data_IF_558111161321
#
_entry.id   IF_558111161321
#
_cell.length_a   1.000
_cell.length_b   1.000
_cell.length_c   1.000
_cell.angle_alpha   90.00
_cell.angle_beta   90.00
_cell.angle_gamma   90.00
#
_symmetry.space_group_name_H-M   'P 1'
#
loop_
_entity.id
_entity.type
_entity.pdbx_description
1 polymer ?
#
# COMPACT_ATOMS: atom_id res chain seq x y z
N UNK A 1 5.18 21.28 9.99
CA UNK A 1 4.64 20.06 9.83
C UNK A 1 4.88 19.87 8.09
N UNK A 2 5.34 18.59 8.20
CA UNK A 2 5.20 18.10 6.13
C UNK A 2 4.52 16.97 5.94
N UNK A 3 3.41 17.32 4.64
CA UNK A 3 2.35 16.16 4.65
C UNK A 3 3.08 15.65 3.94
N UNK A 4 3.37 13.89 3.85
CA UNK A 4 3.81 13.01 3.20
C UNK A 4 2.61 12.13 2.75
N UNK A 5 2.89 11.53 1.26
CA UNK A 5 1.68 10.30 1.14
C UNK A 5 2.58 8.96 0.61
N UNK A 6 2.04 8.13 1.39
CA UNK A 6 2.32 6.35 1.26
C UNK A 6 1.79 5.80 0.20
N UNK A 7 2.40 5.33 -0.36
CA UNK A 7 1.10 4.29 -1.66
C UNK A 7 1.90 3.50 -2.20
N UNK A 8 1.19 2.25 -2.18
CA UNK A 8 1.30 0.94 -2.68
C UNK A 8 1.06 0.20 -3.79
N UNK A 9 1.38 -0.75 -4.71
CA UNK A 9 0.81 -1.69 -5.19
C UNK A 9 1.14 -3.00 -4.94
N UNK A 10 0.09 -3.63 -4.55
CA UNK A 10 0.43 -5.11 -3.75
C UNK A 10 -0.69 -6.13 -4.87
N UNK A 11 0.39 -7.18 -5.17
CA UNK A 11 0.45 -8.22 -5.88
C UNK A 11 -0.08 -9.92 -5.32
N UNK A 12 -1.41 -9.64 -4.75
CA UNK A 12 -1.82 -11.02 -3.30
C UNK A 12 -2.48 -9.73 -2.71
N UNK A 13 -2.47 -10.32 -1.47
CA UNK A 13 -3.26 -10.27 0.01
C UNK A 13 -2.34 -9.16 0.41
N UNK A 14 -2.76 -8.00 0.86
CA UNK A 14 -2.52 -6.82 1.53
C UNK A 14 -2.61 -7.17 3.17
N UNK A 15 -1.30 -7.75 3.80
CA UNK A 15 -1.83 -7.86 5.70
C UNK A 15 -1.53 -6.25 6.49
N UNK A 16 -0.62 -6.22 6.44
CA UNK A 16 -0.47 -5.02 7.12
C UNK A 16 0.63 -4.08 7.40
N UNK A 17 -0.20 -2.65 7.05
CA UNK A 17 1.51 -1.64 6.48
C UNK A 17 1.72 -0.57 8.13
N UNK A 18 2.64 -0.61 8.48
CA UNK A 18 2.84 0.49 9.55
C UNK A 18 4.05 1.88 9.32
N UNK A 19 4.28 2.14 9.99
CA UNK A 19 5.21 3.37 9.55
C UNK A 19 5.76 4.34 10.57
N UNK A 20 6.84 4.09 10.83
CA UNK A 20 8.09 4.59 12.73
C UNK A 20 9.12 5.53 12.42
N UNK A 21 8.95 6.73 12.57
CA UNK A 21 9.97 7.72 12.77
C UNK A 21 10.70 7.39 13.98
N UNK A 22 12.02 7.95 14.54
CA UNK A 22 12.76 7.53 15.56
C UNK A 22 11.56 8.40 16.85
N UNK A 23 10.76 9.53 16.75
CA UNK A 23 10.30 9.83 17.68
C UNK A 23 8.57 8.88 18.02
N UNK A 24 8.28 7.92 17.19
CA UNK A 24 6.76 7.36 17.36
C UNK A 24 6.18 6.67 15.95
N UNK A 25 4.92 6.42 16.06
CA UNK A 25 4.14 5.42 14.71
C UNK A 25 3.39 6.34 14.09
N UNK A 26 4.05 6.87 12.68
CA UNK A 26 3.43 7.32 12.04
C UNK A 26 2.05 7.19 10.90
N UNK A 27 2.36 5.90 10.66
CA UNK A 27 1.05 5.03 10.42
C UNK A 27 0.89 3.85 11.25
N UNK A 28 -0.13 3.96 11.71
CA UNK A 28 -0.52 2.83 13.08
C UNK A 28 -0.99 1.35 11.92
N UNK A 29 -0.62 0.26 12.40
CA UNK A 29 -1.51 -1.02 12.26
C UNK A 29 -2.87 -0.70 12.61
N UNK A 30 -3.47 -1.14 11.14
CA UNK A 30 -4.89 -0.80 11.26
C UNK A 30 -5.54 0.83 10.99
N UNK A 31 -4.86 1.34 10.58
CA UNK A 31 -5.05 2.53 9.84
C UNK A 31 -5.71 2.43 8.58
N UNK A 32 -6.80 3.64 8.41
CA UNK A 32 -7.40 3.63 7.57
C UNK A 32 -6.64 4.21 6.24
N UNK A 33 -7.15 3.69 4.88
CA UNK A 33 -6.23 3.88 3.50
C UNK A 33 -7.34 4.13 2.52
N UNK A 34 -7.04 5.15 1.34
CA UNK A 34 -7.70 5.18 0.11
C UNK A 34 -7.48 3.95 -0.64
N UNK A 35 -8.22 3.04 -1.41
CA UNK A 35 -8.05 1.84 -1.89
C UNK A 35 -8.65 1.25 -3.35
N UNK A 36 -7.99 0.88 -3.88
CA UNK A 36 -8.35 0.96 -6.02
C UNK A 36 -8.11 -0.55 -6.05
N UNK A 37 -9.08 -1.80 -6.91
CA UNK A 37 -8.96 -2.76 -6.89
C UNK A 37 -8.31 -2.81 -8.58
N UNK A 38 -7.58 -3.94 -8.86
CA UNK A 38 -6.80 -4.15 -9.93
C UNK A 38 -7.97 -4.07 -11.08
N UNK A 39 -8.98 -4.50 -11.37
CA UNK A 39 -9.94 -4.42 -12.24
C UNK A 39 -9.59 -3.54 -13.17
N UNK A 40 -9.45 -2.49 -12.96
CA UNK A 40 -8.70 -1.28 -13.52
C UNK A 40 -7.28 -0.26 -13.16
N UNK A 41 -7.07 0.39 -14.23
CA UNK A 41 -5.60 1.20 -13.90
C UNK A 41 -6.40 2.32 -12.74
N UNK A 42 -5.55 2.42 -11.78
CA UNK A 42 -5.48 3.63 -10.67
C UNK A 42 -5.40 4.99 -11.34
N UNK A 43 -4.85 5.22 -12.18
CA UNK A 43 -4.47 6.33 -13.25
C UNK A 43 -4.40 6.24 -14.26
N UNK A 44 -5.11 7.28 -15.52
CA UNK A 44 -5.12 6.98 -16.49
C UNK A 44 -3.33 7.12 -17.44
N UNK A 45 -2.51 7.86 -16.53
CA UNK A 45 -1.34 7.70 -16.88
C UNK A 45 -0.73 7.04 -15.93
N UNK A 46 1.05 6.07 -16.37
CA UNK A 46 1.11 5.22 -15.60
C UNK A 46 1.56 5.95 -14.30
N UNK A 47 1.85 5.47 -13.08
CA UNK A 47 2.46 5.72 -11.87
C UNK A 47 1.45 7.10 -11.36
N UNK A 48 1.24 7.65 -12.47
CA UNK A 48 0.11 9.19 -12.04
C UNK A 48 -0.55 9.11 -10.29
N UNK A 49 -0.84 7.75 -9.80
CA UNK A 49 -1.50 7.76 -8.79
C UNK A 49 -0.41 7.86 -7.46
N UNK A 50 0.67 7.98 -7.88
CA UNK A 50 1.80 7.52 -6.62
C UNK A 50 2.23 9.35 -6.21
N UNK A 51 1.43 10.33 -7.04
CA UNK A 51 2.02 11.32 -6.71
C UNK A 51 1.51 12.08 -5.19
N UNK A 52 1.70 12.98 -4.94
CA UNK A 52 1.73 13.98 -3.97
C UNK A 52 0.14 14.12 -3.55
N UNK A 53 -0.06 14.86 -5.20
CA UNK A 53 -1.13 15.74 -5.44
C UNK A 53 -2.42 15.13 -6.05
N UNK A 54 -2.06 13.50 -6.15
CA UNK A 54 -3.35 13.05 -7.11
C UNK A 54 -4.16 12.94 -6.52
N UNK A 55 -5.55 13.24 -6.97
CA UNK A 55 -6.75 13.07 -6.44
C UNK A 55 -7.16 11.59 -6.41
N UNK A 56 -7.65 11.12 -5.60
CA UNK A 56 -7.69 10.04 -4.85
C UNK A 56 -9.25 9.97 -3.99
N UNK A 57 -10.12 10.84 -4.17
CA UNK A 57 -11.77 11.28 -3.80
C UNK A 57 -12.46 9.84 -4.03
N UNK A 58 -11.77 9.40 -5.48
CA UNK A 58 -12.93 8.72 -5.71
C UNK A 58 -12.78 6.42 -5.28
N UNK A 59 -11.73 6.97 -4.54
CA UNK A 59 -11.10 5.81 -3.85
C UNK A 59 -12.11 5.27 -2.83
N UNK A 60 -12.39 3.96 -2.15
CA UNK A 60 -12.80 3.45 -1.43
C UNK A 60 -12.08 4.04 -0.10
N UNK A 61 -12.64 3.84 1.29
CA UNK A 61 -11.74 3.58 2.36
C UNK A 61 -11.94 2.55 3.10
N UNK A 62 -11.16 1.79 3.23
CA UNK A 62 -10.66 0.91 4.47
C UNK A 62 -9.65 0.70 5.17
N UNK A 63 -9.43 -0.02 6.16
CA UNK A 63 -8.86 -0.22 7.60
C UNK A 63 -8.02 -1.24 6.86
N UNK A 64 -6.90 -0.91 7.64
CA UNK A 64 -5.79 -2.20 7.23
C UNK A 64 -6.18 -3.79 8.51
N UNK A 65 -5.62 -4.66 8.08
CA UNK A 65 -5.36 -5.12 6.79
C UNK A 65 -6.28 -5.35 5.47
N UNK A 66 -6.08 -5.25 4.68
CA UNK A 66 -6.69 -5.50 3.32
C UNK A 66 -6.39 -6.95 2.80
N UNK A 67 -7.82 -7.95 3.20
CA UNK A 67 -7.68 -9.43 3.05
C UNK A 67 -8.70 -10.00 2.07
N UNK A 68 -8.01 -11.20 1.64
CA UNK A 68 -9.51 -11.80 0.78
C UNK A 68 -8.60 -12.93 1.08
N UNK A 69 -10.20 -13.92 1.21
CA UNK A 69 -10.18 -15.47 1.59
C UNK A 69 -10.50 -15.52 3.43
N UNK A 70 -8.85 -15.95 3.36
CA UNK A 70 -8.75 -16.06 4.99
C UNK A 70 -8.07 -15.15 5.77
N UNK A 71 -8.35 -15.34 7.01
CA UNK A 71 -8.01 -14.15 7.65
C UNK A 71 -9.04 -13.31 8.42
N UNK A 72 -8.95 -12.53 9.50
CA UNK A 72 -9.81 -11.47 10.79
C UNK A 72 -9.44 -10.28 10.26
N UNK A 73 -10.18 -9.40 10.75
CA UNK A 73 -10.42 -7.57 10.65
C UNK A 73 -9.78 -7.02 9.67
N UNK A 74 -9.25 -5.50 9.75
CA UNK A 74 -9.90 -4.88 8.56
C UNK A 74 -10.81 -4.78 7.69
N UNK A 75 -10.20 -5.34 6.17
CA UNK A 75 -10.91 -4.82 5.08
C UNK A 75 -10.82 -6.39 4.11
N UNK A 76 -12.00 -6.78 3.75
CA UNK A 76 -12.68 -7.75 3.36
C UNK A 76 -12.49 -7.33 1.96
N UNK A 77 -11.44 -7.84 1.26
CA UNK A 77 -12.00 -7.24 0.00
C UNK A 77 -12.91 -8.16 -1.39
N UNK A 78 -13.98 -7.96 -1.42
CA UNK A 78 -14.83 -8.97 -1.88
C UNK A 78 -15.02 -8.80 -3.74
N UNK A 79 -14.54 -10.11 -4.00
CA UNK A 79 -14.88 -10.26 -5.59
C UNK A 79 -13.48 -10.49 -5.95
N UNK A 80 -12.61 -10.64 -5.48
CA UNK A 80 -11.02 -10.51 -6.02
C UNK A 80 -10.66 -11.82 -7.05
N UNK A 81 -11.37 -12.62 -6.21
CA UNK A 81 -10.88 -14.39 -6.35
C UNK A 81 -11.58 -14.34 -7.97
N UNK A 82 -10.59 -14.61 -8.93
CA UNK A 82 -10.35 -14.94 -10.35
C UNK A 82 -10.84 -13.74 -10.96
N UNK A 83 -10.63 -12.45 -10.41
CA UNK A 83 -11.27 -11.50 -11.21
C UNK A 83 -9.82 -10.48 -11.58
N UNK A 84 -9.40 -10.21 -10.55
CA UNK A 84 -8.20 -9.26 -10.61
C UNK A 84 -7.06 -10.33 -9.20
N UNK A 85 -5.44 -9.53 -9.32
CA UNK A 85 -4.61 -9.91 -8.32
C UNK A 85 -3.61 -8.75 -7.70
N UNK A 86 -4.07 -7.63 -8.23
CA UNK A 86 -3.47 -5.84 -7.29
C UNK A 86 -4.28 -5.48 -7.17
N UNK A 87 -4.18 -4.70 -5.69
CA UNK A 87 -4.91 -4.03 -5.49
C UNK A 87 -3.58 -2.50 -4.77
N UNK A 88 -4.19 -1.28 -5.01
CA UNK A 88 -4.34 -0.09 -4.77
C UNK A 88 -3.98 0.75 -3.49
N UNK A 89 -3.25 0.84 -2.95
CA UNK A 89 -3.36 1.71 -1.26
C UNK A 89 -2.60 3.22 -1.29
N UNK A 90 -3.51 3.83 -0.98
CA UNK A 90 -2.51 5.44 -0.60
C UNK A 90 -3.05 5.90 1.11
N UNK A 91 -2.24 6.22 1.13
CA UNK A 91 -2.44 7.04 2.19
C UNK A 91 -1.51 8.53 2.76
N UNK A 92 -2.17 9.11 3.31
CA UNK A 92 -1.59 11.05 3.44
C UNK A 92 -1.66 10.77 5.02
N UNK A 93 -0.10 11.55 5.42
CA UNK A 93 0.42 11.37 6.98
C UNK A 93 1.26 12.44 6.94
N UNK A 94 1.60 13.04 7.89
CA UNK A 94 2.08 14.22 8.73
C UNK A 94 2.98 13.98 9.86
N UNK A 95 4.54 14.74 8.95
CA UNK A 95 5.85 14.56 10.17
C UNK A 95 5.77 16.34 10.58
N UNK A 96 5.78 16.47 11.98
CA UNK A 96 5.87 18.06 12.52
C UNK A 96 6.71 18.43 12.13
N UNK A 97 8.55 17.90 12.30
CA UNK A 97 9.36 18.32 11.75
C UNK A 97 10.61 17.07 11.08
N UNK A 98 10.91 17.35 9.43
CA UNK A 98 11.38 16.60 8.80
C UNK A 98 13.06 16.65 9.30
N UNK A 99 13.05 17.85 10.26
CA UNK A 99 14.75 17.68 10.57
C UNK A 99 15.06 17.05 11.58
N UNK A 100 14.18 16.14 12.12
CA UNK A 100 14.28 15.46 13.36
C UNK A 100 14.10 14.06 13.30
N UNK A 101 13.47 13.90 11.88
CA UNK A 101 13.60 12.44 11.60
C UNK A 101 14.77 11.77 11.17
N UNK A 102 15.43 11.02 11.90
CA UNK A 102 16.75 10.04 11.79
C UNK A 102 16.49 9.17 10.56
N UNK A 103 15.34 8.37 10.78
CA UNK A 103 15.20 7.46 9.98
C UNK A 103 13.73 6.86 9.96
N UNK A 104 12.73 6.21 8.67
CA UNK A 104 11.90 5.34 8.68
C UNK A 104 12.24 4.03 9.07
N UNK A 105 11.24 3.30 9.63
CA UNK A 105 10.86 2.08 9.49
C UNK A 105 9.45 1.47 8.81
N UNK A 106 9.66 0.63 7.88
CA UNK A 106 8.27 -0.04 7.23
C UNK A 106 8.35 -1.10 7.02
N UNK A 107 7.41 -1.18 8.36
CA UNK A 107 6.49 -2.98 8.14
C UNK A 107 5.55 -3.19 7.45
N UNK A 108 6.17 -4.24 6.63
CA UNK A 108 4.64 -4.63 6.23
C UNK A 108 4.62 -6.29 5.71
N UNK A 109 3.44 -6.28 6.42
CA UNK A 109 2.94 -8.33 6.26
C UNK A 109 2.39 -8.20 4.78
N UNK A 110 2.66 -9.00 4.00
CA UNK A 110 2.10 -9.24 2.92
C UNK A 110 2.22 -10.74 2.51
N UNK A 111 1.53 -10.59 1.15
CA UNK A 111 1.15 -11.93 0.75
C UNK A 111 1.11 -11.51 -1.17
N UNK A 112 1.82 -12.09 -1.71
CA UNK A 112 2.94 -12.37 -2.40
C UNK A 112 3.84 -11.50 -2.71
N UNK A 113 3.53 -10.37 -3.06
CA UNK A 113 4.55 -8.98 -3.43
C UNK A 113 3.79 -7.31 -3.13
N UNK A 114 4.78 -6.57 -3.39
CA UNK A 114 4.24 -5.09 -3.05
C UNK A 114 5.64 -3.96 -3.69
N UNK A 115 4.91 -3.36 -4.01
CA UNK A 115 6.14 -2.04 -4.30
C UNK A 115 5.31 -1.33 -3.80
N UNK A 116 6.18 -0.19 -2.91
CA UNK A 116 6.35 0.88 -1.84
C UNK A 116 6.61 2.35 -2.68
N UNK A 117 6.19 2.89 -2.73
CA UNK A 117 6.22 4.62 -3.37
C UNK A 117 6.20 5.32 -1.73
N UNK A 118 7.09 6.79 -1.55
CA UNK A 118 7.07 8.16 -0.55
C UNK A 118 7.14 9.01 -1.91
N UNK A 119 6.26 9.97 -1.50
CA UNK A 119 5.94 11.45 -2.09
C UNK A 119 6.47 11.07 -3.98
N UNK A 120 5.34 10.19 -4.69
CA UNK A 120 6.20 8.95 -6.02
C UNK A 120 7.54 8.90 -6.44
N UNK A 121 8.49 8.59 -5.00
CA UNK A 121 9.80 7.97 -5.10
C UNK A 121 9.54 6.54 -4.63
N UNK A 122 9.79 5.50 -5.81
CA UNK A 122 9.95 4.12 -4.96
C UNK A 122 11.04 4.08 -4.04
N UNK A 123 10.48 3.32 -3.09
CA UNK A 123 11.19 3.28 -1.77
C UNK A 123 11.73 1.69 -2.05
N UNK A 124 10.63 0.72 -2.04
CA UNK A 124 11.35 -1.10 -2.01
C UNK A 124 10.17 -1.56 -2.80
N UNK A 125 10.92 -2.69 -3.02
CA UNK A 125 10.07 -3.62 -4.52
C UNK A 125 10.40 -5.25 -4.02
N UNK A 126 9.46 -5.85 -3.54
CA UNK A 126 9.40 -7.44 -2.89
C UNK A 126 8.88 -8.01 -4.00
N UNK A 127 9.25 -9.19 -4.41
CA UNK A 127 8.38 -10.19 -5.57
C UNK A 127 7.78 -9.60 -6.40
N UNK A 128 7.91 -8.62 -6.82
CA UNK A 128 7.39 -7.77 -7.24
C UNK A 128 8.17 -7.29 -9.09
N UNK A 129 7.32 -7.65 -10.72
CA UNK A 129 8.34 -7.31 -11.54
C UNK A 129 8.85 -6.50 -12.25
N UNK A 130 9.53 -6.05 -12.91
CA UNK A 130 10.19 -4.64 -13.26
C UNK A 130 9.05 -3.35 -13.82
N UNK A 131 8.21 -3.93 -14.91
CA UNK A 131 7.33 -3.52 -15.37
C UNK A 131 5.82 -3.92 -14.66
N UNK A 132 5.43 -3.14 -13.58
CA UNK A 132 4.09 -3.45 -13.11
C UNK A 132 2.95 -3.08 -14.07
N UNK A 133 2.02 -4.47 -14.09
CA UNK A 133 0.78 -4.60 -14.88
C UNK A 133 -0.65 -4.08 -13.44
N UNK A 134 -1.48 -2.90 -14.22
CA UNK A 134 -2.56 -3.06 -13.27
C UNK A 134 -2.86 -4.52 -12.74
N UNK A 135 -3.03 -5.67 -13.62
CA UNK A 135 -3.00 -6.90 -13.22
C UNK A 135 -2.43 -7.77 -12.90
N UNK A 136 -1.18 -7.58 -12.89
CA UNK A 136 0.00 -8.15 -12.61
C UNK A 136 0.21 -9.31 -11.47
N UNK A 137 1.01 -10.47 -11.81
CA UNK A 137 1.00 -11.47 -10.48
C UNK A 137 2.66 -11.20 -9.92
N UNK A 138 2.98 -11.65 -8.36
CA UNK A 138 3.94 -11.68 -7.93
C UNK A 138 5.10 -12.72 -9.27
N UNK A 139 6.12 -11.93 -8.95
CA UNK A 139 7.37 -12.96 -9.36
C UNK A 139 8.08 -14.26 -8.76
N UNK A 140 7.24 -14.24 -7.07
CA UNK A 140 7.25 -15.93 -6.54
C UNK A 140 6.41 -15.86 -5.26
N UNK A 141 5.77 -16.29 -5.07
CA UNK A 141 4.96 -16.92 -3.89
C UNK A 141 5.83 -16.70 -2.24
N UNK A 142 4.59 -15.77 -1.71
CA UNK A 142 5.09 -15.48 -0.50
C UNK A 142 3.91 -15.43 0.58
N UNK A 143 3.58 -16.29 1.58
CA UNK A 143 2.16 -15.66 2.62
C UNK A 143 2.87 -15.25 3.70
N UNK A 144 1.15 -14.30 4.29
CA UNK A 144 1.86 -13.32 4.92
C UNK A 144 1.63 -14.09 6.44
N UNK A 145 2.75 -13.18 7.19
CA UNK A 145 2.74 -13.94 8.52
C UNK A 145 2.40 -13.19 9.50
N UNK A 146 2.19 -13.26 10.84
CA UNK A 146 2.00 -12.63 12.01
C UNK A 146 2.93 -11.64 12.82
N UNK A 147 2.61 -10.37 12.65
CA UNK A 147 3.50 -9.43 13.52
C UNK A 147 3.65 -9.92 15.04
#
# INVERSE_FOLDING_TARGET
>A
MKNLILTGAFLGLVAALSFRAHAGTLIAKGSQWHAWPGSQAPSAETLKWVEFDFNDSEWFKGSAPFRYGDGAGGTEIKGMRNTYSTYFLRRHFSVDSVSLVEGLELNVDYDDGFVVWLNGNELLRVNAPDALAVNGFASQGHESGSF
#
